data_IF_629349251574
#
_entry.id   IF_629349251574
#
_cell.length_a   1.000
_cell.length_b   1.000
_cell.length_c   1.000
_cell.angle_alpha   90.00
_cell.angle_beta   90.00
_cell.angle_gamma   90.00
#
_symmetry.space_group_name_H-M   'P 1'
#
loop_
_entity.id
_entity.type
_entity.pdbx_description
1 polymer ?
#
# COMPACT_ATOMS: atom_id res chain seq x y z
N UNK A 1 -47.85 33.28 39.81
CA UNK A 1 -46.79 33.59 39.49
C UNK A 1 -45.70 32.59 38.60
N UNK A 2 -45.31 32.56 37.79
CA UNK A 2 -44.80 31.77 36.56
C UNK A 2 -43.62 32.60 36.00
N UNK A 3 -42.35 32.18 36.06
CA UNK A 3 -41.42 32.44 35.99
C UNK A 3 -40.32 31.88 35.34
N UNK A 4 -40.82 31.65 33.83
CA UNK A 4 -40.54 30.98 32.81
C UNK A 4 -38.86 31.36 32.31
N UNK A 5 -38.00 30.43 33.15
CA UNK A 5 -36.38 30.61 32.81
C UNK A 5 -36.04 30.55 31.01
N UNK A 6 -35.96 31.76 30.42
CA UNK A 6 -35.52 31.18 28.68
C UNK A 6 -34.18 30.96 28.45
N UNK A 7 -33.73 29.92 28.02
CA UNK A 7 -32.12 29.90 27.82
C UNK A 7 -31.71 31.05 26.77
N UNK A 8 -30.56 31.73 27.50
CA UNK A 8 -29.99 33.10 26.67
C UNK A 8 -28.94 32.43 25.63
N UNK A 9 -29.91 33.06 24.16
CA UNK A 9 -29.21 32.55 23.06
C UNK A 9 -27.90 33.26 23.18
N UNK A 10 -26.40 32.63 23.84
CA UNK A 10 -25.29 33.14 23.38
C UNK A 10 -24.58 33.52 21.97
N UNK A 11 -24.91 34.35 21.95
CA UNK A 11 -24.27 35.44 20.62
C UNK A 11 -23.26 34.72 19.15
N UNK A 12 -24.17 34.34 18.02
CA UNK A 12 -23.57 34.42 16.90
C UNK A 12 -22.82 35.67 16.63
N UNK A 13 -21.16 35.67 17.03
CA UNK A 13 -20.24 36.69 16.40
C UNK A 13 -19.85 36.47 15.55
N UNK A 14 -20.11 37.24 14.36
CA UNK A 14 -20.59 38.03 13.04
C UNK A 14 -18.72 37.55 12.51
N UNK A 15 -18.90 36.69 11.73
CA UNK A 15 -17.74 36.22 10.96
C UNK A 15 -17.18 37.02 10.48
N UNK A 16 -15.65 38.01 10.40
CA UNK A 16 -15.12 38.95 9.81
C UNK A 16 -15.22 38.28 8.09
N UNK A 17 -15.34 39.96 7.40
CA UNK A 17 -15.05 39.49 6.26
C UNK A 17 -14.19 38.71 5.55
N UNK A 18 -12.78 38.94 6.70
CA UNK A 18 -11.02 38.44 6.03
C UNK A 18 -11.91 36.81 6.55
N UNK A 19 -12.30 36.43 7.57
CA UNK A 19 -12.53 34.78 7.42
C UNK A 19 -13.16 34.17 6.39
N UNK A 20 -14.17 34.48 6.31
CA UNK A 20 -15.02 34.52 4.95
C UNK A 20 -14.43 34.67 3.84
N UNK A 21 -13.38 35.54 3.20
CA UNK A 21 -12.71 35.56 2.15
C UNK A 21 -11.89 34.63 2.03
N UNK A 22 -11.21 33.93 3.68
CA UNK A 22 -10.35 33.22 3.63
C UNK A 22 -10.75 31.85 3.67
N UNK A 23 -12.05 31.35 3.80
CA UNK A 23 -12.89 30.01 4.32
C UNK A 23 -13.39 29.74 2.48
N UNK A 24 -13.67 30.64 1.91
CA UNK A 24 -14.27 30.96 0.05
C UNK A 24 -12.85 30.11 -0.29
N UNK A 25 -11.36 30.94 -0.15
CA UNK A 25 -9.83 30.67 -0.99
C UNK A 25 -9.89 29.28 -0.43
N UNK A 26 -10.22 29.15 0.98
CA UNK A 26 -9.84 27.53 0.95
C UNK A 26 -10.62 26.53 0.39
N UNK A 27 -11.51 26.71 0.70
CA UNK A 27 -12.51 25.90 -0.55
C UNK A 27 -12.19 25.76 -1.86
N UNK A 28 -12.03 26.95 -2.62
CA UNK A 28 -11.51 27.16 -3.77
C UNK A 28 -10.44 26.04 -4.05
N UNK A 29 -9.32 26.37 -3.39
CA UNK A 29 -7.84 25.81 -3.74
C UNK A 29 -7.83 24.16 -3.21
N UNK A 30 -9.02 24.03 -2.23
CA UNK A 30 -9.23 22.12 -1.67
C UNK A 30 -10.10 21.57 -2.75
N UNK A 31 -10.57 22.05 -3.81
CA UNK A 31 -11.64 21.62 -5.04
C UNK A 31 -10.98 21.91 -6.26
N UNK A 32 -10.11 22.79 -6.31
CA UNK A 32 -9.47 22.89 -7.73
C UNK A 32 -8.00 22.05 -7.37
N UNK A 33 -7.39 21.54 -6.35
CA UNK A 33 -6.90 20.69 -5.84
C UNK A 33 -7.07 19.15 -5.97
N UNK A 34 -8.37 18.65 -5.95
CA UNK A 34 -9.29 17.52 -6.04
C UNK A 34 -9.46 17.36 -7.61
N UNK A 35 -9.79 18.44 -7.90
CA UNK A 35 -9.91 18.13 -9.44
C UNK A 35 -8.84 18.22 -10.50
N UNK A 36 -7.60 18.95 -10.01
CA UNK A 36 -6.25 18.58 -10.45
C UNK A 36 -5.98 17.05 -10.45
N UNK A 37 -5.80 16.38 -9.43
CA UNK A 37 -5.44 15.02 -9.12
C UNK A 37 -6.27 14.10 -9.99
N UNK A 38 -7.63 14.04 -10.25
CA UNK A 38 -8.46 14.11 -11.42
C UNK A 38 -8.19 13.56 -12.58
N UNK A 39 -7.54 14.79 -12.91
CA UNK A 39 -7.10 15.06 -14.40
C UNK A 39 -5.92 14.38 -14.72
N UNK A 40 -5.17 14.66 -13.50
CA UNK A 40 -3.48 14.02 -13.47
C UNK A 40 -4.12 12.51 -13.63
N UNK A 41 -4.53 11.75 -12.50
CA UNK A 41 -4.80 10.31 -12.96
C UNK A 41 -5.79 10.10 -13.97
N UNK A 42 -6.23 10.72 -14.81
CA UNK A 42 -7.06 10.32 -16.20
C UNK A 42 -6.20 10.49 -17.44
N UNK A 43 -4.77 11.53 -17.24
CA UNK A 43 -3.87 11.59 -18.06
C UNK A 43 -2.97 10.64 -17.76
N UNK A 44 -2.76 10.25 -16.79
CA UNK A 44 -1.86 8.25 -17.08
C UNK A 44 -2.50 7.64 -17.41
N UNK A 45 -3.85 7.53 -17.02
CA UNK A 45 -4.56 6.13 -17.46
C UNK A 45 -4.31 6.77 -19.29
N UNK A 46 -4.64 7.51 -19.51
CA UNK A 46 -5.20 7.63 -21.51
C UNK A 46 -3.83 7.64 -22.14
N UNK A 47 -2.49 8.09 -21.24
CA UNK A 47 -1.13 8.13 -22.01
C UNK A 47 -1.05 6.29 -21.84
N UNK A 48 -1.25 5.69 -20.95
CA UNK A 48 -0.80 4.47 -20.67
C UNK A 48 -1.84 3.82 -22.00
N UNK A 49 -2.80 3.97 -22.16
CA UNK A 49 -3.67 3.42 -23.02
C UNK A 49 -3.33 3.44 -24.55
N UNK A 50 -2.93 5.52 -24.71
CA UNK A 50 -2.23 5.40 -25.90
C UNK A 50 -1.46 4.47 -26.52
N UNK A 51 -0.19 4.76 -25.55
CA UNK A 51 0.95 3.51 -26.04
C UNK A 51 0.84 2.21 -26.09
N UNK A 52 -0.18 1.97 -25.43
CA UNK A 52 -0.90 0.43 -25.51
C UNK A 52 -1.03 -0.09 -26.55
N UNK A 53 -1.94 0.78 -27.85
CA UNK A 53 -2.67 0.39 -28.58
C UNK A 53 -1.89 -0.44 -29.46
N UNK A 54 -0.49 -0.34 -30.00
CA UNK A 54 0.00 -0.45 -31.36
C UNK A 54 -0.04 -1.79 -30.89
N UNK A 55 0.71 -2.71 -29.43
CA UNK A 55 0.92 -4.04 -29.15
C UNK A 55 -0.36 -4.58 -28.67
N UNK A 56 -1.51 -4.00 -28.13
CA UNK A 56 -2.73 -4.40 -28.29
C UNK A 56 -2.88 -5.22 -29.80
N UNK A 57 -3.28 -4.15 -30.93
CA UNK A 57 -2.91 -4.25 -32.39
C UNK A 57 -2.44 -5.54 -32.90
N UNK A 58 -1.26 -5.90 -32.75
CA UNK A 58 0.14 -6.69 -32.81
C UNK A 58 -0.28 -7.83 -32.09
N UNK A 59 -0.37 -7.91 -30.73
CA UNK A 59 0.07 -9.51 -30.30
C UNK A 59 -1.25 -9.75 -29.80
N UNK A 60 -2.05 -8.74 -29.09
CA UNK A 60 -3.40 -8.67 -28.43
C UNK A 60 -3.58 -8.95 -27.22
N UNK A 61 -4.49 -8.19 -26.31
CA UNK A 61 -4.21 -8.46 -25.00
C UNK A 61 -4.05 -9.66 -24.25
N UNK A 62 -5.19 -10.92 -24.54
CA UNK A 62 -5.10 -11.69 -23.87
C UNK A 62 -3.92 -12.73 -23.86
N UNK A 63 -3.25 -12.65 -25.13
CA UNK A 63 -1.75 -13.25 -25.38
C UNK A 63 -0.34 -12.72 -25.06
N UNK A 64 -0.89 -11.35 -24.38
CA UNK A 64 0.21 -10.76 -23.37
C UNK A 64 0.01 -10.90 -22.58
N UNK A 65 -1.01 -10.58 -21.27
CA UNK A 65 -1.59 -11.08 -20.20
C UNK A 65 -1.13 -12.60 -19.37
N UNK A 66 -1.58 -13.89 -20.32
CA UNK A 66 -1.70 -15.01 -20.14
C UNK A 66 -0.78 -15.68 -20.59
N UNK A 67 0.15 -14.83 -21.64
CA UNK A 67 1.65 -16.10 -22.36
C UNK A 67 2.82 -15.78 -20.94
N UNK A 68 2.93 -17.23 -21.12
CA UNK A 68 3.84 -17.88 -20.30
C UNK A 68 5.20 -17.33 -20.26
N UNK A 69 6.06 -16.79 -21.23
CA UNK A 69 7.05 -16.90 -21.93
C UNK A 69 7.52 -15.30 -22.28
N UNK A 70 8.25 -15.03 -21.36
CA UNK A 70 8.57 -13.43 -21.26
C UNK A 70 10.03 -13.39 -22.05
N UNK A 71 10.42 -13.28 -23.02
CA UNK A 71 11.37 -13.13 -24.36
C UNK A 71 11.27 -12.32 -25.38
N UNK A 72 11.73 -10.42 -25.12
CA UNK A 72 11.71 -9.53 -25.65
C UNK A 72 12.42 -9.53 -26.81
N UNK A 73 13.73 -10.53 -26.38
CA UNK A 73 14.90 -10.48 -27.58
C UNK A 73 14.71 -11.92 -28.43
N UNK A 74 14.14 -12.46 -28.04
CA UNK A 74 13.86 -13.84 -29.45
C UNK A 74 13.30 -13.26 -30.62
N UNK A 75 13.81 -13.76 -32.08
CA UNK A 75 12.64 -14.16 -33.13
C UNK A 75 12.02 -15.47 -33.63
N UNK A 76 10.96 -15.16 -33.58
CA UNK A 76 9.75 -13.95 -33.02
C UNK A 76 9.99 -13.11 -31.78
N UNK A 77 9.67 -12.15 -30.91
CA UNK A 77 9.53 -12.07 -29.74
C UNK A 77 8.67 -12.40 -28.95
N UNK A 78 8.84 -12.84 -27.82
CA UNK A 78 7.63 -13.48 -26.81
C UNK A 78 7.25 -12.72 -25.41
N UNK A 79 6.24 -12.47 -25.53
CA UNK A 79 5.22 -10.85 -24.87
C UNK A 79 4.75 -11.61 -23.60
N UNK A 80 4.56 -12.76 -23.17
CA UNK A 80 4.05 -13.12 -21.78
C UNK A 80 4.17 -12.59 -20.30
N UNK A 81 2.84 -11.77 -19.84
CA UNK A 81 3.24 -11.18 -18.78
C UNK A 81 2.94 -11.75 -17.96
N UNK A 82 2.10 -13.13 -17.44
CA UNK A 82 2.19 -14.07 -16.60
C UNK A 82 3.19 -14.31 -15.53
N UNK A 83 4.53 -14.37 -16.20
CA UNK A 83 5.15 -14.46 -14.69
C UNK A 83 5.36 -13.72 -14.20
N UNK A 84 5.56 -12.53 -14.92
CA UNK A 84 5.68 -10.72 -14.05
C UNK A 84 4.71 -10.41 -12.96
N UNK A 85 3.12 -11.25 -13.40
CA UNK A 85 2.37 -10.92 -12.53
C UNK A 85 1.98 -11.72 -11.48
N UNK A 86 2.85 -13.17 -11.27
CA UNK A 86 2.18 -14.17 -10.72
C UNK A 86 3.43 -13.63 -9.51
N UNK A 87 5.09 -13.38 -10.21
CA UNK A 87 6.14 -12.89 -9.45
C UNK A 87 5.80 -11.89 -8.34
N UNK A 88 4.85 -10.60 -9.05
CA UNK A 88 4.38 -9.17 -8.16
C UNK A 88 3.29 -9.55 -7.08
N UNK A 89 2.68 -10.89 -7.22
CA UNK A 89 1.64 -10.94 -6.73
C UNK A 89 2.63 -11.93 -5.73
N UNK A 90 3.11 -12.80 -5.82
CA UNK A 90 3.48 -13.65 -4.81
C UNK A 90 4.38 -12.88 -3.66
N UNK A 91 5.59 -11.93 -4.47
CA UNK A 91 6.06 -11.05 -3.51
C UNK A 91 5.47 -10.13 -2.93
N UNK A 92 4.57 -9.80 -3.00
CA UNK A 92 3.49 -8.74 -2.74
C UNK A 92 2.71 -9.57 -1.25
N UNK A 93 1.98 -10.82 -1.75
CA UNK A 93 1.82 -11.60 -0.58
C UNK A 93 2.58 -12.47 0.54
N UNK A 94 3.66 -12.54 0.56
CA UNK A 94 5.07 -12.92 1.16
C UNK A 94 5.23 -11.59 1.95
N UNK A 95 5.30 -10.08 1.38
CA UNK A 95 5.15 -8.76 2.36
C UNK A 95 3.90 -8.79 3.72
N UNK A 96 2.80 -9.12 3.06
CA UNK A 96 1.80 -8.79 3.87
C UNK A 96 1.55 -9.52 4.75
N UNK A 97 1.65 -11.40 4.47
CA UNK A 97 2.30 -12.11 5.76
C UNK A 97 3.18 -11.97 6.64
N UNK A 98 4.55 -11.18 6.28
CA UNK A 98 5.05 -10.39 7.25
C UNK A 98 4.68 -9.30 7.65
N UNK A 99 3.92 -8.19 7.21
CA UNK A 99 4.29 -7.00 7.42
C UNK A 99 2.80 -7.11 8.69
N UNK A 100 1.51 -7.40 8.21
CA UNK A 100 0.03 -7.39 8.55
C UNK A 100 0.44 -8.02 10.05
N UNK A 101 0.56 -9.31 10.26
CA UNK A 101 0.59 -9.83 11.30
C UNK A 101 1.66 -9.12 12.72
N UNK A 102 2.78 -8.78 12.50
CA UNK A 102 3.91 -7.69 13.04
C UNK A 102 3.71 -6.31 13.22
N UNK A 103 2.56 -5.43 11.84
CA UNK A 103 2.64 -4.61 12.46
C UNK A 103 1.35 -4.42 12.95
N UNK A 104 0.56 -4.85 13.21
CA UNK A 104 -1.06 -5.02 13.75
C UNK A 104 -0.90 -5.12 15.13
N UNK A 105 0.09 -6.18 15.38
CA UNK A 105 0.48 -6.29 16.73
C UNK A 105 1.42 -5.45 17.42
N UNK A 106 2.06 -4.70 16.83
CA UNK A 106 2.83 -3.96 17.87
C UNK A 106 1.81 -2.51 17.36
N UNK A 107 1.20 -1.96 16.61
CA UNK A 107 -0.13 -1.34 16.56
C UNK A 107 -0.96 -1.12 17.62
N UNK A 108 -1.02 -2.41 18.23
CA UNK A 108 -2.33 -2.64 19.30
C UNK A 108 -1.06 -2.43 20.48
N UNK A 109 -0.26 -3.43 20.64
CA UNK A 109 1.19 -2.92 21.78
C UNK A 109 0.92 -1.44 22.25
N UNK A 110 1.52 -0.86 21.34
CA UNK A 110 1.91 0.25 21.28
C UNK A 110 0.50 1.64 21.71
N UNK A 111 -0.61 1.34 21.07
CA UNK A 111 -2.05 1.97 21.57
C UNK A 111 -2.42 1.38 22.76
N UNK A 112 -2.21 0.09 23.52
CA UNK A 112 -3.43 -0.11 24.31
C UNK A 112 -2.22 -0.49 25.68
N UNK A 113 -1.17 -0.47 25.27
CA UNK A 113 -0.19 -1.49 26.31
C UNK A 113 0.96 -0.71 26.81
N UNK A 114 1.71 -0.30 25.79
CA UNK A 114 2.72 0.63 25.95
C UNK A 114 2.81 1.77 27.05
N UNK A 115 3.86 2.56 27.77
CA UNK A 115 3.75 3.26 28.40
C UNK A 115 4.07 5.01 27.55
N UNK A 116 4.32 5.93 28.03
CA UNK A 116 4.30 7.00 26.95
C UNK A 116 5.58 6.62 26.79
N UNK A 117 6.87 6.87 27.19
CA UNK A 117 8.04 7.14 26.67
C UNK A 117 8.21 6.00 26.08
N UNK A 118 7.54 4.60 25.60
CA UNK A 118 7.84 3.76 24.95
C UNK A 118 7.37 3.73 23.83
N UNK A 119 6.08 4.45 23.59
CA UNK A 119 4.87 4.74 22.24
C UNK A 119 5.88 5.99 21.74
N UNK A 120 6.18 7.06 22.63
CA UNK A 120 7.33 8.34 21.59
C UNK A 120 8.29 7.74 21.16
N UNK A 121 9.16 6.79 21.88
CA UNK A 121 10.28 6.25 21.35
C UNK A 121 10.27 5.73 20.09
N UNK A 122 9.19 4.38 20.02
CA UNK A 122 8.61 3.53 19.07
C UNK A 122 8.39 4.62 17.91
N UNK A 123 7.40 5.61 18.39
CA UNK A 123 6.76 6.25 17.01
C UNK A 123 7.78 7.01 16.42
N UNK A 124 8.96 7.48 16.76
CA UNK A 124 10.29 8.61 15.84
C UNK A 124 11.22 6.95 15.50
N UNK A 125 10.73 6.23 15.88
CA UNK A 125 11.72 5.04 15.21
C UNK A 125 11.03 4.71 13.79
N UNK A 126 9.70 4.26 14.17
CA UNK A 126 8.68 4.07 13.07
C UNK A 126 8.64 4.94 11.43
N UNK A 127 8.90 6.88 12.31
CA UNK A 127 8.66 7.65 10.79
C UNK A 127 10.21 7.72 10.82
N UNK A 128 11.27 7.36 11.69
CA UNK A 128 12.06 7.23 10.64
C UNK A 128 12.47 6.46 10.13
N UNK A 129 11.93 4.87 10.03
CA UNK A 129 11.88 3.75 9.08
C UNK A 129 11.36 4.30 7.57
N UNK A 130 9.58 4.73 8.36
CA UNK A 130 9.43 5.00 6.81
C UNK A 130 10.16 6.28 5.72
N UNK A 131 11.08 6.85 6.26
CA UNK A 131 11.87 7.89 5.77
C UNK A 131 13.18 7.75 4.32
N UNK A 132 13.44 5.84 5.26
CA UNK A 132 14.68 5.28 4.74
C UNK A 132 14.24 5.13 3.50
N UNK A 133 15.14 5.65 2.13
CA UNK A 133 15.04 5.10 0.94
C UNK A 133 14.72 3.68 0.37
N UNK A 134 14.38 3.39 -0.01
CA UNK A 134 13.50 1.97 -0.81
C UNK A 134 15.05 1.20 -0.89
N UNK A 135 16.09 1.74 -2.02
CA UNK A 135 17.57 1.17 -2.56
C UNK A 135 18.15 1.10 -1.19
N UNK A 136 18.06 1.67 0.06
CA UNK A 136 18.90 1.17 1.51
C UNK A 136 18.34 -0.22 1.60
N UNK A 137 16.97 -0.15 1.89
CA UNK A 137 16.64 -1.35 2.13
C UNK A 137 16.72 -2.42 1.35
N UNK A 138 16.87 -2.42 -0.19
CA UNK A 138 17.51 -3.43 -0.73
C UNK A 138 18.93 -3.62 -1.15
N UNK A 139 20.08 -2.89 -0.59
CA UNK A 139 21.34 -3.21 -0.30
C UNK A 139 21.55 -3.67 1.19
N UNK A 140 20.87 -3.27 2.13
CA UNK A 140 20.83 -4.22 3.16
C UNK A 140 20.09 -5.55 3.35
N UNK A 141 19.10 -5.58 2.60
CA UNK A 141 18.76 -6.75 2.06
C UNK A 141 19.79 -8.01 1.45
N UNK A 142 20.44 -7.44 0.27
CA UNK A 142 21.19 -8.18 -0.40
C UNK A 142 22.39 -8.54 0.76
N UNK A 143 22.45 -7.52 1.61
CA UNK A 143 23.69 -8.15 2.32
C UNK A 143 23.73 -8.87 3.32
N UNK A 144 21.92 -8.87 4.44
CA UNK A 144 21.97 -9.70 5.34
C UNK A 144 20.81 -10.58 4.68
N UNK A 145 19.47 -10.27 4.45
CA UNK A 145 18.04 -11.36 4.18
C UNK A 145 18.82 -12.30 3.38
N UNK A 146 19.36 -11.90 1.86
CA UNK A 146 19.87 -12.89 1.20
C UNK A 146 20.98 -13.79 1.40
N UNK A 147 21.88 -13.78 2.31
CA UNK A 147 23.38 -14.64 2.91
C UNK A 147 21.95 -15.66 3.89
N UNK A 148 21.09 -14.78 4.34
CA UNK A 148 20.47 -15.91 5.35
C UNK A 148 19.70 -16.91 5.53
N UNK A 149 18.53 -16.46 3.81
CA UNK A 149 17.80 -16.97 3.13
C UNK A 149 18.73 -18.10 2.40
N UNK A 150 19.32 -17.78 1.80
CA UNK A 150 20.81 -18.74 1.27
C UNK A 150 20.76 -19.95 1.84
N UNK A 151 21.34 -19.43 3.05
CA UNK A 151 21.97 -20.89 4.37
C UNK A 151 20.70 -21.06 4.95
N UNK A 152 19.33 -20.62 5.38
CA UNK A 152 18.58 -21.52 6.25
C UNK A 152 17.84 -22.36 4.93
N UNK A 153 17.83 -22.14 4.08
CA UNK A 153 17.04 -23.53 2.88
C UNK A 153 18.17 -24.01 1.68
N UNK A 154 19.37 -24.05 2.24
CA UNK A 154 20.67 -24.48 1.55
C UNK A 154 20.57 -24.39 -0.20
N UNK A 155 20.48 -22.86 -0.84
CA UNK A 155 20.08 -22.26 -2.07
C UNK A 155 21.37 -22.44 -2.36
N UNK A 156 21.37 -22.09 -4.11
CA UNK A 156 22.44 -21.69 -4.92
C UNK A 156 22.29 -19.72 -4.33
N UNK A 157 21.88 -19.36 -4.54
CA UNK A 157 21.41 -18.07 -4.57
C UNK A 157 19.83 -17.94 -3.66
N UNK A 158 20.23 -16.78 -3.02
CA UNK A 158 19.29 -15.83 -2.29
C UNK A 158 18.54 -15.40 -2.78
N UNK A 159 18.62 -14.63 -4.06
CA UNK A 159 17.87 -14.02 -4.45
C UNK A 159 16.38 -14.40 -5.22
N UNK A 160 15.58 -14.07 -4.25
CA UNK A 160 13.87 -14.91 -4.33
C UNK A 160 13.17 -14.00 -4.11
N UNK A 161 11.99 -14.87 -4.89
CA UNK A 161 10.55 -14.01 -4.13
C UNK A 161 10.42 -14.09 -2.54
N UNK A 162 11.15 -14.83 -1.57
CA UNK A 162 10.96 -14.94 -0.52
C UNK A 162 11.65 -13.87 0.46
N UNK A 163 13.01 -13.38 -0.31
CA UNK A 163 13.89 -12.54 0.17
C UNK A 163 13.53 -11.03 -0.03
N UNK A 164 13.08 -10.96 -1.46
CA UNK A 164 12.33 -9.99 -1.98
C UNK A 164 11.22 -9.41 -0.39
N UNK A 165 9.98 -10.37 -0.86
CA UNK A 165 8.76 -10.35 0.43
C UNK A 165 8.73 -9.84 1.69
N UNK A 166 10.57 -10.40 1.94
CA UNK A 166 10.63 -10.13 3.78
C UNK A 166 11.11 -8.83 3.69
N UNK A 167 11.88 -8.20 3.06
CA UNK A 167 12.34 -7.00 2.96
C UNK A 167 11.60 -5.69 2.73
N UNK A 168 10.35 -6.03 1.89
CA UNK A 168 9.14 -5.25 1.27
C UNK A 168 8.21 -5.09 2.44
N UNK A 169 8.34 -6.20 2.94
CA UNK A 169 7.28 -6.37 4.44
C UNK A 169 7.95 -5.71 5.35
N UNK A 170 9.14 -5.81 5.40
CA UNK A 170 9.59 -4.68 6.81
C UNK A 170 9.48 -3.01 6.30
N UNK A 171 9.62 -2.83 5.03
CA UNK A 171 9.32 -1.59 4.51
C UNK A 171 8.07 -1.04 4.36
N UNK A 172 6.91 -2.21 4.84
CA UNK A 172 5.56 -1.79 4.50
C UNK A 172 4.88 -1.79 6.32
N UNK A 173 6.27 -2.05 7.26
CA UNK A 173 6.15 -1.81 8.47
C UNK A 173 5.27 -1.09 9.06
N UNK A 174 6.33 0.68 8.77
CA UNK A 174 5.50 2.02 9.10
C UNK A 174 4.51 2.35 8.70
N UNK A 175 4.00 2.20 7.63
CA UNK A 175 2.37 2.44 7.02
C UNK A 175 1.68 1.71 7.68
N UNK A 176 1.81 0.23 8.03
CA UNK A 176 0.59 -0.08 8.44
C UNK A 176 0.79 -0.48 10.19
N UNK A 177 1.66 -0.46 10.34
CA UNK A 177 1.98 0.36 12.52
C UNK A 177 1.54 2.01 12.55
N UNK A 178 1.75 2.92 11.90
CA UNK A 178 1.92 4.13 12.03
C UNK A 178 0.02 4.33 11.92
N UNK A 179 -0.62 3.96 10.70
CA UNK A 179 -1.83 4.39 10.47
C UNK A 179 -2.84 3.34 11.59
N UNK A 180 -2.53 1.89 11.67
CA UNK A 180 -3.07 1.08 12.39
C UNK A 180 -3.02 1.49 13.90
N UNK A 181 -2.14 2.18 14.40
CA UNK A 181 -2.03 2.83 16.07
C UNK A 181 -2.87 4.58 16.39
N UNK A 182 -2.87 5.19 14.97
CA UNK A 182 -3.49 6.53 14.62
C UNK A 182 -4.89 5.89 14.98
N UNK A 183 -5.08 4.64 14.03
CA UNK A 183 -6.80 4.58 13.87
C UNK A 183 -7.39 3.93 15.57
N UNK A 184 -6.17 3.11 16.41
CA UNK A 184 -7.11 3.07 17.57
C UNK A 184 -7.13 4.19 18.48
N UNK A 185 -5.88 5.04 18.58
CA UNK A 185 -6.41 6.53 19.08
C UNK A 185 -7.60 7.18 18.68
N UNK A 186 -8.12 6.53 17.92
CA UNK A 186 -9.50 7.67 17.32
C UNK A 186 -10.56 7.24 18.37
N UNK A 187 -10.63 6.05 18.32
CA UNK A 187 -11.12 5.37 19.23
C UNK A 187 -11.69 6.08 20.90
N UNK A 188 -13.18 6.60 21.01
CA UNK A 188 -13.03 6.97 21.83
C UNK A 188 -12.85 6.82 23.70
N UNK A 189 -12.58 6.94 24.15
CA UNK A 189 -12.14 6.43 25.78
C UNK A 189 -13.22 6.28 26.31
N UNK A 190 -14.01 6.85 26.27
CA UNK A 190 -15.73 6.18 26.96
C UNK A 190 -15.73 4.88 26.77
N UNK A 191 -15.60 4.38 25.54
CA UNK A 191 -15.90 2.50 25.55
C UNK A 191 -15.12 1.67 25.93
N UNK A 192 -13.61 2.09 26.44
CA UNK A 192 -13.03 1.89 27.02
C UNK A 192 -13.00 1.73 28.84
N UNK A 193 -13.60 2.96 28.98
CA UNK A 193 -13.69 2.89 30.54
C UNK A 193 -15.29 2.38 30.76
N UNK A 194 -16.52 2.27 29.79
CA UNK A 194 -17.07 1.31 29.79
C UNK A 194 -17.20 -0.20 30.45
N UNK A 195 -16.13 -0.64 29.02
CA UNK A 195 -16.23 -2.44 28.95
C UNK A 195 -15.10 -2.55 30.37
N UNK A 196 -14.33 -1.84 30.88
CA UNK A 196 -13.78 -1.74 32.41
C UNK A 196 -14.61 -1.44 33.28
N UNK A 197 -15.83 -0.85 33.54
CA UNK A 197 -16.50 -0.96 34.52
C UNK A 197 -17.24 -2.15 34.39
N UNK A 198 -17.25 -2.68 33.34
CA UNK A 198 -18.56 -4.14 33.78
C UNK A 198 -17.31 -5.42 33.59
N UNK A 199 -16.42 -4.97 33.99
CA UNK A 199 -15.17 -5.90 34.74
C UNK A 199 -14.79 -6.72 33.60
N UNK A 200 -14.37 -6.04 32.65
CA UNK A 200 -13.57 -6.53 31.63
C UNK A 200 -12.48 -6.05 31.76
N UNK A 201 -10.79 -6.72 31.13
CA UNK A 201 -9.91 -6.67 31.56
C UNK A 201 -8.99 -5.63 30.52
N UNK A 202 -8.05 -4.96 30.76
CA UNK A 202 -7.94 -4.09 29.41
C UNK A 202 -7.11 -5.16 28.23
N UNK A 203 -7.16 -6.48 28.00
CA UNK A 203 -6.78 -7.43 26.74
C UNK A 203 -7.90 -7.51 26.64
N UNK A 204 -9.21 -7.82 27.23
CA UNK A 204 -10.28 -8.12 26.47
C UNK A 204 -11.02 -6.43 25.83
N UNK A 205 -10.72 -5.44 26.79
CA UNK A 205 -11.60 -4.52 25.96
C UNK A 205 -10.62 -3.99 24.81
N UNK A 206 -9.38 -4.54 24.67
CA UNK A 206 -8.70 -4.17 23.54
C UNK A 206 -9.53 -5.19 21.93
N UNK A 207 -9.29 -6.28 22.48
CA UNK A 207 -9.82 -7.33 21.34
C UNK A 207 -11.25 -7.13 21.04
N UNK A 208 -12.26 -7.20 22.14
CA UNK A 208 -13.79 -6.98 22.19
C UNK A 208 -14.19 -5.95 21.64
N UNK A 209 -13.30 -4.33 21.83
CA UNK A 209 -14.38 -2.89 21.53
C UNK A 209 -13.21 -2.43 20.87
N UNK A 210 -11.99 -2.35 21.30
CA UNK A 210 -11.05 -1.19 20.92
C UNK A 210 -10.94 -1.67 19.43
N UNK A 211 -10.30 -3.01 19.35
CA UNK A 211 -9.95 -3.29 17.74
C UNK A 211 -11.09 -3.33 16.34
N UNK A 212 -11.93 -4.13 17.24
CA UNK A 212 -13.32 -4.20 16.24
C UNK A 212 -14.00 -2.93 16.25
N UNK A 213 -13.69 -1.79 16.69
CA UNK A 213 -13.92 -0.20 16.98
C UNK A 213 -13.31 0.23 15.27
N UNK A 214 -12.17 -0.06 15.88
CA UNK A 214 -11.02 0.65 14.77
C UNK A 214 -10.85 -0.22 13.89
N UNK A 215 -11.55 -1.25 13.12
CA UNK A 215 -11.49 -2.12 12.28
C UNK A 215 -11.67 -1.51 10.97
N UNK A 216 -12.48 -0.02 10.77
CA UNK A 216 -12.14 -0.27 9.16
C UNK A 216 -10.61 1.10 8.97
N UNK A 217 -10.32 1.62 10.24
CA UNK A 217 -9.01 2.37 10.31
C UNK A 217 -7.93 1.25 9.86
N UNK A 218 -8.02 0.38 10.87
CA UNK A 218 -7.00 -0.80 10.75
C UNK A 218 -7.31 -1.15 9.17
N UNK A 219 -8.11 -1.44 8.46
CA UNK A 219 -8.75 -2.39 6.93
C UNK A 219 -7.47 -0.92 6.16
N UNK A 220 -7.81 0.30 6.56
CA UNK A 220 -7.19 1.49 5.67
C UNK A 220 -6.02 1.27 5.27
N UNK A 221 -5.37 0.99 6.82
CA UNK A 221 -3.60 0.82 7.33
C UNK A 221 -3.40 0.00 6.44
N UNK A 222 -3.62 -1.66 6.49
CA UNK A 222 -3.15 -2.44 5.96
C UNK A 222 -3.43 -2.57 4.28
N UNK A 223 -4.42 -1.63 3.80
CA UNK A 223 -5.09 -1.40 2.05
C UNK A 223 -3.45 -0.67 1.79
N UNK A 224 -3.58 0.58 2.06
CA UNK A 224 -2.14 1.29 1.85
C UNK A 224 -0.89 0.41 2.03
N UNK A 225 -0.61 -0.09 2.72
CA UNK A 225 0.64 -1.17 2.95
C UNK A 225 0.65 -1.82 1.96
N UNK A 226 -0.64 -2.57 1.21
CA UNK A 226 -0.75 -3.27 0.15
C UNK A 226 -0.73 -2.50 -1.03
N UNK A 227 -0.95 -1.51 -1.51
CA UNK A 227 -1.17 -0.22 -2.48
C UNK A 227 1.18 0.48 -2.38
N UNK A 228 1.44 0.48 -1.33
CA UNK A 228 2.78 0.88 -1.30
C UNK A 228 3.86 -0.73 -1.74
N UNK A 229 3.64 -1.67 -1.32
CA UNK A 229 4.02 -3.04 -1.57
C UNK A 229 4.20 -3.68 -3.02
N UNK A 230 2.84 -3.19 -4.07
CA UNK A 230 2.91 -3.69 -5.43
C UNK A 230 3.57 -2.86 -5.88
N UNK A 231 3.36 -1.42 -5.99
CA UNK A 231 3.81 -0.11 -6.33
C UNK A 231 5.94 -0.25 -6.11
N UNK A 232 6.32 -1.51 -4.94
CA UNK A 232 7.43 -1.36 -5.06
C UNK A 232 8.66 -1.65 -6.17
N UNK A 233 10.04 -0.93 -6.51
CA UNK A 233 10.28 -1.45 -7.53
C UNK A 233 12.09 -1.37 -7.66
N UNK A 234 12.44 -0.36 -6.72
CA UNK A 234 14.15 -0.48 -6.61
C UNK A 234 14.32 -1.65 -5.70
N UNK A 235 13.60 -2.04 -4.40
CA UNK A 235 14.06 -2.90 -3.81
C UNK A 235 13.72 -4.31 -4.14
N UNK A 236 12.94 -4.38 -4.70
CA UNK A 236 12.48 -5.42 -5.34
C UNK A 236 13.56 -6.29 -6.63
N UNK A 237 13.99 -5.32 -7.64
CA UNK A 237 14.98 -5.32 -8.06
C UNK A 237 16.33 -5.77 -8.41
N UNK A 238 16.54 -5.19 -6.58
CA UNK A 238 17.75 -5.78 -6.16
C UNK A 238 17.49 -7.37 -5.29
N UNK A 239 16.63 -7.40 -4.94
CA UNK A 239 16.42 -8.50 -3.91
C UNK A 239 15.22 -10.10 -4.85
N UNK A 240 15.28 -9.81 -5.81
CA UNK A 240 14.40 -10.64 -6.63
C UNK A 240 14.96 -11.70 -7.75
N UNK A 241 16.27 -11.22 -7.96
CA UNK A 241 17.04 -12.39 -8.85
C UNK A 241 16.53 -11.58 -10.21
N UNK A 242 15.17 -10.75 -10.79
CA UNK A 242 15.02 -10.33 -12.08
C UNK A 242 14.88 -11.71 -13.00
N UNK A 243 14.59 -12.95 -12.82
CA UNK A 243 14.48 -13.83 -13.42
C UNK A 243 12.29 -13.90 -14.14
N UNK A 244 12.98 -13.44 -15.22
CA UNK A 244 11.49 -13.65 -16.01
C UNK A 244 11.02 -15.43 -16.20
N UNK A 245 10.69 -16.18 -15.48
CA UNK A 245 10.29 -17.83 -15.26
C UNK A 245 9.24 -17.53 -14.15
N UNK A 246 8.32 -18.40 -14.90
CA UNK A 246 7.11 -18.72 -13.90
C UNK A 246 7.52 -19.44 -12.34
N UNK A 247 7.26 -18.78 -11.87
CA UNK A 247 7.75 -19.13 -10.23
C UNK A 247 6.67 -20.27 -9.68
N UNK A 248 7.49 -21.71 -9.35
CA UNK A 248 6.85 -22.61 -8.93
C UNK A 248 6.87 -22.71 -6.82
N UNK A 249 8.06 -21.86 -6.80
CA UNK A 249 7.64 -21.75 -5.00
C UNK A 249 8.32 -20.63 -5.00
N UNK A 250 8.37 -19.66 -3.69
CA UNK A 250 8.72 -19.13 -2.77
C UNK A 250 10.24 -19.14 -3.09
N UNK A 251 11.25 -19.99 -2.82
CA UNK A 251 12.30 -19.70 -3.06
C UNK A 251 13.29 -19.85 -4.50
N UNK A 252 12.36 -19.77 -5.51
CA UNK A 252 12.74 -18.73 -6.97
C UNK A 252 12.78 -17.19 -7.23
N UNK A 253 13.87 -17.21 -7.96
CA UNK A 253 14.03 -15.80 -8.30
C UNK A 253 12.75 -15.65 -9.40
N UNK A 254 12.37 -14.68 -9.05
CA UNK A 254 10.64 -13.68 -9.80
C UNK A 254 11.51 -12.54 -10.27
N UNK A 255 10.52 -12.06 -11.64
CA UNK A 255 10.37 -11.06 -12.05
C UNK A 255 9.47 -10.10 -12.01
N UNK A 256 9.43 -9.02 -11.34
CA UNK A 256 8.15 -8.14 -11.23
C UNK A 256 8.00 -7.18 -12.45
N UNK A 257 6.53 -6.77 -12.43
CA UNK A 257 5.60 -5.86 -13.29
C UNK A 257 6.50 -4.44 -13.07
N UNK A 258 6.94 -4.37 -11.77
CA UNK A 258 7.31 -3.18 -11.87
C UNK A 258 8.86 -2.95 -12.05
N UNK A 259 9.54 -3.55 -11.73
CA UNK A 259 10.76 -4.08 -11.76
C UNK A 259 11.27 -4.09 -13.37
N UNK A 260 10.08 -4.94 -14.41
CA UNK A 260 10.40 -5.23 -15.84
C UNK A 260 10.10 -3.54 -16.58
N UNK A 261 9.35 -2.80 -15.97
CA UNK A 261 9.02 -1.32 -16.22
C UNK A 261 10.45 -1.06 -16.21
N UNK A 262 11.03 -1.16 -15.03
CA UNK A 262 12.13 -0.02 -14.88
C UNK A 262 13.36 -0.59 -14.97
N UNK A 263 13.57 -1.66 -15.30
CA UNK A 263 14.77 -2.35 -16.04
C UNK A 263 14.81 -2.21 -17.68
N UNK A 264 13.52 -2.14 -18.00
CA UNK A 264 13.42 -2.39 -19.44
C UNK A 264 13.50 -1.22 -20.52
N UNK A 265 12.34 -0.30 -19.70
CA UNK A 265 11.95 1.00 -19.89
C UNK A 265 12.90 1.93 -20.83
N UNK A 266 14.04 2.19 -20.32
CA UNK A 266 14.66 3.02 -20.70
C UNK A 266 16.18 2.39 -21.91
N UNK A 267 15.90 1.30 -22.41
CA UNK A 267 16.64 0.40 -22.98
C UNK A 267 16.18 0.04 -24.21
N UNK A 268 15.03 -0.08 -24.79
CA UNK A 268 13.82 -0.12 -25.78
C UNK A 268 14.02 1.12 -26.53
N UNK A 269 13.72 0.55 -27.69
CA UNK A 269 13.68 2.03 -28.61
C UNK A 269 12.16 2.44 -28.78
N UNK A 270 12.12 3.53 -28.45
CA UNK A 270 10.78 4.29 -28.28
C UNK A 270 9.77 4.57 -29.72
N UNK A 271 8.77 3.62 -29.22
CA UNK A 271 7.73 3.71 -30.55
C UNK A 271 7.60 1.79 -30.98
N UNK A 272 8.78 1.21 -30.81
CA UNK A 272 8.56 -0.27 -30.93
C UNK A 272 7.85 -1.05 -30.76
N UNK A 273 7.71 -2.53 -30.78
CA UNK A 273 6.54 -3.35 -29.86
C UNK A 273 6.73 -4.03 -28.67
N UNK A 274 8.28 -3.79 -28.75
CA UNK A 274 8.25 -4.19 -26.91
C UNK A 274 8.20 -2.77 -25.90
N UNK A 275 8.43 -1.76 -26.17
CA UNK A 275 7.92 -0.40 -26.07
C UNK A 275 6.83 -0.46 -25.37
N UNK A 276 5.76 -0.96 -26.65
CA UNK A 276 4.51 -0.69 -26.25
C UNK A 276 3.84 -1.67 -25.53
N UNK A 277 4.46 -3.05 -25.48
CA UNK A 277 4.46 -4.20 -24.72
C UNK A 277 4.86 -3.64 -22.72
N UNK A 278 5.35 -2.87 -22.78
CA UNK A 278 6.17 -2.16 -21.54
C UNK A 278 4.88 -1.62 -21.49
N UNK A 279 4.24 -0.57 -21.71
CA UNK A 279 2.46 -0.04 -21.55
C UNK A 279 1.93 -0.71 -21.22
N UNK A 280 1.27 -1.95 -22.34
CA UNK A 280 0.42 -3.27 -21.40
C UNK A 280 0.63 -3.27 -20.36
N UNK A 281 1.70 -3.99 -20.01
CA UNK A 281 2.16 -4.14 -18.32
C UNK A 281 1.87 -3.01 -17.38
N UNK A 282 2.25 -2.18 -17.50
CA UNK A 282 1.82 -0.49 -17.17
C UNK A 282 0.47 -0.65 -16.55
N UNK A 283 -0.64 -0.80 -17.79
CA UNK A 283 -1.30 -0.76 -18.06
C UNK A 283 -2.48 -1.46 -16.81
N UNK A 284 -1.93 -2.99 -16.87
CA UNK A 284 -2.34 -4.03 -16.12
C UNK A 284 -1.87 -3.99 -14.70
N UNK A 285 -0.85 -3.14 -14.32
CA UNK A 285 -0.48 -2.75 -13.11
C UNK A 285 -0.99 -1.92 -12.41
N UNK A 286 -1.64 -0.85 -13.49
CA UNK A 286 -2.50 0.13 -13.03
C UNK A 286 -3.93 -0.09 -12.83
N UNK A 287 -4.36 -1.22 -13.71
CA UNK A 287 -5.32 -1.86 -13.29
C UNK A 287 -6.04 -2.80 -12.16
N UNK A 288 -4.86 -3.33 -11.57
CA UNK A 288 -4.81 -4.05 -10.42
C UNK A 288 -4.51 -3.01 -9.59
N UNK A 289 -3.67 -2.25 -9.32
CA UNK A 289 -4.08 -1.22 -8.22
C UNK A 289 -4.96 -0.35 -8.25
N UNK A 290 -5.47 -0.22 -9.41
CA UNK A 290 -7.18 0.50 -8.71
C UNK A 290 -7.88 -0.24 -8.42
N UNK A 291 -8.42 -1.20 -8.93
CA UNK A 291 -9.13 -2.52 -8.65
C UNK A 291 -8.80 -2.70 -7.25
N UNK A 292 -7.74 -3.09 -6.70
CA UNK A 292 -7.50 -3.01 -5.24
C UNK A 292 -8.06 -2.17 -4.36
N UNK A 293 -7.33 -1.12 -5.02
CA UNK A 293 -8.03 0.35 -4.09
C UNK A 293 -9.35 0.82 -4.17
N UNK A 294 -10.09 0.49 -5.71
CA UNK A 294 -11.65 0.81 -5.13
C UNK A 294 -12.50 -0.53 -4.40
N UNK A 295 -11.81 -1.59 -4.29
CA UNK A 295 -12.47 -3.26 -3.53
C UNK A 295 -11.88 -2.28 -2.24
N UNK A 296 -10.89 -1.64 -1.83
CA UNK A 296 -11.04 -1.54 -0.58
C UNK A 296 -12.05 -0.08 -0.07
N UNK A 297 -11.82 0.87 -1.00
CA UNK A 297 -12.79 1.96 -0.39
C UNK A 297 -14.37 1.31 -0.47
N UNK A 298 -14.66 0.51 -1.20
CA UNK A 298 -16.04 0.15 -1.61
C UNK A 298 -16.43 -0.68 0.06
N UNK A 299 -15.26 -1.67 0.68
CA UNK A 299 -15.51 -2.63 1.80
C UNK A 299 -15.38 -1.28 2.82
N UNK A 300 -14.52 -0.39 2.98
CA UNK A 300 -14.51 0.39 3.65
C UNK A 300 -15.73 1.84 4.21
N UNK A 301 -16.26 1.46 3.18
CA UNK A 301 -18.11 2.42 3.26
C UNK A 301 -18.85 1.64 3.88
N UNK A 302 -19.08 0.22 3.39
CA UNK A 302 -19.53 -1.03 4.04
C UNK A 302 -19.64 -0.96 5.49
N UNK A 303 -18.11 -0.82 5.55
CA UNK A 303 -17.71 -0.89 7.38
C UNK A 303 -18.32 0.40 8.17
N UNK A 304 -17.87 1.25 7.43
CA UNK A 304 -18.64 2.69 8.06
C UNK A 304 -19.95 2.82 8.48
N UNK A 305 -20.80 2.51 7.39
CA UNK A 305 -22.03 2.20 7.57
C UNK A 305 -22.77 1.17 8.54
N UNK A 306 -22.09 0.46 8.65
CA UNK A 306 -22.10 -0.78 9.69
C UNK A 306 -21.80 -0.32 11.16
N UNK A 307 -21.18 0.99 11.54
CA UNK A 307 -20.59 1.36 13.01
C UNK A 307 -21.43 2.51 13.19
N UNK A 308 -22.32 2.81 12.44
CA UNK A 308 -22.56 3.93 12.63
C UNK A 308 -21.99 5.85 12.62
N UNK A 309 -21.07 5.38 11.93
CA UNK A 309 -20.37 6.85 11.90
C UNK A 309 -20.24 7.52 10.33
#
# INVERSE_FOLDING_TARGET
MTDTLRPSDSRSRGRTALSRAAETFAKGFITATGWLAIVVLAAIAAFLVWNSLRALGEAGLGRIVTGTDWYPTSSPGKFGAAPLIVGSLIVTLVALVVAVPVGLAAAVYLSEFAGRRLKEVSKAVIEFMAAIPSVVYGLVGVALVVPAVKRAFALDSGLTALSGGIVLGVMALPTIVSISEDALHAVPSSLRHASLALGNTRWQTTYKVTVPAASSGIFAAVMLGVGRAIGETMAVLMLTGNAAVMPRSLLESVRTMTGTIAAEMGEVVQGGTHYSVLFVVGLVLFAATFSINLAADLVLEKQRKRWGV
#
